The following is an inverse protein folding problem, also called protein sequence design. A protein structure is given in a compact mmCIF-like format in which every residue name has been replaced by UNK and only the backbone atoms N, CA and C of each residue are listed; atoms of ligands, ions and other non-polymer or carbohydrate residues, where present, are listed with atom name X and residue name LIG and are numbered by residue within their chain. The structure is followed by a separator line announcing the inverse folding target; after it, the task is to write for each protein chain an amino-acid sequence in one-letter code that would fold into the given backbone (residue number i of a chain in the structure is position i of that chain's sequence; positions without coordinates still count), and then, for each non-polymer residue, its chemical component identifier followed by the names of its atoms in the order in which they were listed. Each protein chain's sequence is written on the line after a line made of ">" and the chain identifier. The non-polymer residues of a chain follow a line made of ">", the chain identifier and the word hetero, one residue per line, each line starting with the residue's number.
data_IF_504322610699
#
_entry.id   IF_504322610699
#
_cell.length_a   1.000
_cell.length_b   1.000
_cell.length_c   1.000
_cell.angle_alpha   90.00
_cell.angle_beta   90.00
_cell.angle_gamma   90.00
#
_symmetry.space_group_name_H-M   'P 1'
#
loop_
_entity.id
_entity.type
_entity.pdbx_description
1 polymer ?
#
# COMPACT_ATOMS: atom_id res chain seq x y z
N UNK A 1 3.64 -2.92 17.28
CA UNK A 1 2.48 -4.29 18.11
C UNK A 1 2.90 -5.30 16.76
N UNK A 2 2.95 -6.33 17.10
CA UNK A 2 2.97 -7.66 15.95
C UNK A 2 1.63 -7.99 15.70
N UNK A 3 1.75 -7.97 14.24
CA UNK A 3 0.27 -8.40 13.32
C UNK A 3 -0.27 -9.40 13.62
N UNK A 4 -1.03 -9.49 14.27
CA UNK A 4 -1.85 -10.94 14.97
C UNK A 4 -2.27 -12.21 13.75
N UNK A 5 -1.21 -13.07 13.28
CA UNK A 5 -1.14 -14.13 12.61
C UNK A 5 -1.12 -15.20 12.99
N UNK A 6 -2.98 -15.33 13.64
CA UNK A 6 -3.33 -16.30 14.25
C UNK A 6 -2.46 -17.68 13.09
N UNK A 7 -1.81 -19.11 13.41
CA UNK A 7 -1.14 -19.86 12.86
C UNK A 7 -1.41 -20.33 11.88
N UNK A 8 -2.90 -20.74 11.52
CA UNK A 8 -4.20 -21.61 10.96
C UNK A 8 -4.44 -20.48 9.99
N UNK A 9 -4.16 -19.02 9.84
CA UNK A 9 -4.33 -17.94 8.90
C UNK A 9 -3.59 -16.90 8.39
N UNK A 10 -2.06 -17.94 8.69
CA UNK A 10 -0.88 -17.10 8.31
C UNK A 10 -0.66 -16.89 6.60
N UNK A 11 -1.08 -17.89 6.06
CA UNK A 11 -1.35 -17.92 4.54
C UNK A 11 -2.02 -16.45 3.86
N UNK A 12 -3.14 -16.33 4.45
CA UNK A 12 -4.04 -15.11 4.22
C UNK A 12 -3.74 -13.96 4.50
N UNK A 13 -3.10 -13.94 5.72
CA UNK A 13 -2.64 -12.85 6.47
C UNK A 13 -1.16 -12.32 5.48
N UNK A 14 -0.10 -13.00 4.89
CA UNK A 14 0.74 -12.83 4.31
C UNK A 14 0.49 -12.52 2.93
N UNK A 15 -0.82 -13.20 2.09
CA UNK A 15 -1.10 -12.95 1.47
C UNK A 15 -1.98 -11.25 1.11
N UNK A 16 -2.57 -11.09 2.42
CA UNK A 16 -3.25 -9.84 2.47
C UNK A 16 -2.50 -8.82 2.57
N UNK A 17 -1.11 -9.02 3.21
CA UNK A 17 -0.08 -7.88 2.95
C UNK A 17 0.99 -7.89 2.11
N UNK A 18 1.45 -9.03 1.39
CA UNK A 18 1.52 -8.46 -0.03
C UNK A 18 0.68 -7.73 -0.81
N UNK A 19 -0.28 -8.01 -1.17
CA UNK A 19 -2.05 -7.40 -1.71
C UNK A 19 -1.31 -5.82 -1.39
N UNK A 20 -1.76 -5.58 -0.24
CA UNK A 20 -2.01 -4.15 0.71
C UNK A 20 -0.63 -3.66 0.40
N UNK A 21 0.14 -3.98 0.02
CA UNK A 21 2.02 -3.73 0.26
C UNK A 21 1.82 -3.44 -1.92
N UNK A 22 1.00 -3.87 -2.18
CA UNK A 22 1.44 -3.70 -4.16
C UNK A 22 0.41 -2.72 -4.12
N UNK A 23 -0.88 -2.43 -3.79
CA UNK A 23 -1.94 -1.62 -3.59
C UNK A 23 -1.24 -0.17 -3.20
N UNK A 24 -0.11 -0.40 -2.42
CA UNK A 24 0.29 1.14 -1.89
C UNK A 24 1.58 1.43 -2.38
N UNK A 25 2.10 0.88 -3.30
CA UNK A 25 3.05 1.29 -4.23
C UNK A 25 1.94 1.59 -5.75
N UNK A 26 0.95 0.67 -6.17
CA UNK A 26 0.16 1.39 -6.99
C UNK A 26 -0.27 2.86 -6.80
N UNK A 27 -1.06 3.56 -5.43
CA UNK A 27 -1.38 4.40 -5.19
C UNK A 27 -0.22 5.34 -5.21
N UNK A 28 1.32 5.18 -5.43
CA UNK A 28 2.60 6.18 -5.11
C UNK A 28 2.95 6.14 -6.61
N UNK A 29 2.32 4.94 -7.47
CA UNK A 29 2.97 4.96 -8.86
C UNK A 29 1.56 5.98 -9.80
N UNK A 30 0.39 6.12 -9.17
CA UNK A 30 -0.02 6.69 -10.21
C UNK A 30 -0.53 8.40 -9.26
N UNK A 31 0.32 8.54 -8.28
CA UNK A 31 0.48 9.83 -7.64
C UNK A 31 1.70 10.35 -8.52
N UNK A 32 2.73 9.69 -8.91
CA UNK A 32 3.94 9.86 -9.79
C UNK A 32 3.64 10.37 -11.08
N UNK A 33 2.46 9.33 -11.74
CA UNK A 33 2.31 9.57 -13.11
C UNK A 33 1.79 10.99 -13.73
N UNK A 34 0.96 11.13 -12.28
CA UNK A 34 0.05 12.46 -12.23
C UNK A 34 1.34 13.60 -12.55
N UNK A 35 2.16 13.59 -11.54
CA UNK A 35 2.83 14.75 -11.89
C UNK A 35 4.19 14.82 -13.00
N UNK A 36 4.03 13.59 -13.40
CA UNK A 36 4.89 13.15 -14.71
C UNK A 36 4.08 13.77 -15.94
N UNK A 37 3.00 13.61 -16.27
CA UNK A 37 2.13 14.21 -16.98
C UNK A 37 1.70 15.78 -17.01
N UNK A 38 1.61 16.00 -15.91
CA UNK A 38 1.57 17.72 -15.48
C UNK A 38 2.98 17.96 -15.73
N UNK A 39 4.10 17.76 -15.77
CA UNK A 39 5.82 17.94 -15.86
C UNK A 39 5.95 17.81 -17.36
N UNK A 40 5.21 17.11 -18.32
CA UNK A 40 5.19 16.86 -19.72
C UNK A 40 6.34 16.30 -20.03
N UNK A 41 7.08 14.99 -18.96
CA UNK A 41 7.83 14.11 -18.88
C UNK A 41 7.47 12.52 -19.63
N UNK A 42 5.93 12.40 -19.98
CA UNK A 42 5.18 11.71 -21.25
C UNK A 42 4.27 12.31 -22.18
N UNK A 43 4.58 11.12 -23.01
CA UNK A 43 3.78 11.16 -24.64
C UNK A 43 2.43 11.03 -24.25
N UNK A 44 1.41 10.83 -25.08
CA UNK A 44 0.08 10.91 -25.17
C UNK A 44 0.02 9.25 -24.78
N UNK A 45 0.54 8.67 -25.74
CA UNK A 45 1.20 7.00 -26.08
C UNK A 45 1.85 6.18 -24.57
N UNK A 46 2.36 7.36 -23.90
CA UNK A 46 3.28 6.82 -23.11
C UNK A 46 1.84 7.13 -21.69
N UNK A 47 1.11 7.86 -21.71
CA UNK A 47 0.02 7.85 -20.61
C UNK A 47 -1.15 7.00 -20.74
N UNK A 48 -1.18 6.93 -21.94
CA UNK A 48 -2.38 5.88 -22.14
C UNK A 48 -1.93 4.31 -21.67
N UNK A 49 -0.66 3.31 -22.23
CA UNK A 49 -0.30 2.12 -21.86
C UNK A 49 -0.07 2.37 -20.30
N UNK A 50 0.11 3.79 -20.00
CA UNK A 50 0.48 3.57 -18.22
C UNK A 50 -1.02 3.12 -17.63
N UNK A 51 -1.61 3.75 -18.40
CA UNK A 51 -3.05 4.17 -17.55
C UNK A 51 -3.29 2.59 -17.68
N UNK A 52 -3.80 2.38 -18.84
CA UNK A 52 -4.22 0.23 -19.03
C UNK A 52 -3.55 -0.24 -17.88
N UNK A 53 -1.93 -0.35 -18.30
CA UNK A 53 -1.30 -1.36 -16.83
C UNK A 53 -1.14 -1.35 -15.59
N UNK A 54 -1.63 -0.11 -15.44
CA UNK A 54 -2.41 0.50 -13.85
C UNK A 54 -3.75 -0.48 -13.37
N UNK A 55 -4.76 0.27 -14.56
CA UNK A 55 -5.82 -0.72 -14.61
C UNK A 55 -6.11 -2.25 -14.52
N UNK A 56 -5.25 -3.12 -15.75
CA UNK A 56 -4.91 -4.05 -15.07
C UNK A 56 -4.30 -4.65 -14.11
N UNK A 57 -3.76 -4.04 -13.09
CA UNK A 57 -3.11 -4.08 -11.94
C UNK A 57 -3.91 -4.05 -10.94
N UNK A 58 -5.01 -3.03 -11.54
CA UNK A 58 -5.69 -2.99 -10.12
C UNK A 58 -7.33 -4.24 -10.40
N UNK A 59 -7.31 -4.45 -11.48
CA UNK A 59 -8.36 -5.68 -11.49
C UNK A 59 -7.78 -6.86 -11.39
N UNK A 60 -6.22 -7.03 -11.31
CA UNK A 60 -6.06 -8.19 -10.96
C UNK A 60 -5.85 -8.60 -9.37
N UNK A 61 -5.65 -7.13 -8.56
CA UNK A 61 -5.31 -7.67 -7.24
C UNK A 61 -6.87 -7.78 -6.38
N UNK A 62 -7.95 -6.21 -7.08
CA UNK A 62 -8.99 -7.40 -6.86
C UNK A 62 -9.33 -8.49 -6.66
N UNK A 63 -9.06 -9.07 -8.13
CA UNK A 63 -9.74 -10.54 -8.17
C UNK A 63 -8.92 -11.73 -7.25
N UNK A 64 -7.22 -11.27 -7.10
CA UNK A 64 -7.17 -11.96 -5.96
C UNK A 64 -7.46 -12.06 -4.57
N UNK A 65 -7.86 -10.55 -4.29
CA UNK A 65 -8.69 -10.25 -2.98
C UNK A 65 -10.31 -11.56 -2.83
N UNK A 66 -10.73 -11.36 -4.15
CA UNK A 66 -12.24 -12.09 -4.11
C UNK A 66 -11.53 -13.37 -4.44
N UNK A 67 -11.15 -14.00 -4.98
CA UNK A 67 -10.63 -15.28 -5.24
C UNK A 67 -9.88 -16.06 -4.15
N UNK A 68 -9.50 -15.09 -2.73
CA UNK A 68 -8.56 -15.70 -1.92
C UNK A 68 -9.46 -15.35 -0.61
N UNK A 69 -10.42 -14.68 -0.62
CA UNK A 69 -11.29 -14.27 0.04
C UNK A 69 -10.90 -13.27 1.38
N UNK A 70 -9.60 -12.57 1.13
CA UNK A 70 -8.82 -12.12 1.94
C UNK A 70 -8.84 -10.35 1.87
N UNK A 71 -10.22 -9.97 1.82
CA UNK A 71 -10.65 -8.41 1.55
C UNK A 71 -10.50 -7.60 3.27
N UNK A 72 -11.15 -8.25 4.17
CA UNK A 72 -10.63 -8.19 5.40
C UNK A 72 -9.02 -8.23 6.29
N UNK A 73 -8.08 -9.27 5.61
CA UNK A 73 -7.17 -9.69 5.88
C UNK A 73 -6.23 -8.10 5.27
N UNK A 74 -6.48 -7.40 4.26
CA UNK A 74 -5.85 -6.72 3.54
C UNK A 74 -6.39 -5.40 4.23
N UNK A 75 -7.41 -5.11 4.28
CA UNK A 75 -7.62 -3.81 4.96
C UNK A 75 -7.27 -4.04 6.37
N UNK A 76 -7.13 -4.64 7.07
CA UNK A 76 -6.34 -5.09 8.25
C UNK A 76 -4.79 -4.73 8.14
N UNK A 77 -4.20 -5.48 7.33
CA UNK A 77 -2.83 -4.94 7.22
C UNK A 77 -2.53 -3.46 7.49
N UNK A 78 -3.38 -3.20 6.17
CA UNK A 78 -3.41 -1.31 5.75
C UNK A 78 -3.48 -0.71 6.79
N UNK A 79 -4.53 -0.64 7.57
CA UNK A 79 -4.82 0.04 8.56
C UNK A 79 -3.53 0.07 9.80
N UNK A 80 -3.34 -1.26 9.99
CA UNK A 80 -1.70 -1.57 11.00
C UNK A 80 -0.54 -0.80 10.51
N UNK A 81 -0.19 -0.91 9.09
CA UNK A 81 0.66 -0.03 8.40
C UNK A 81 0.42 1.67 8.55
N UNK A 82 -0.36 1.98 8.11
CA UNK A 82 -1.11 3.39 8.74
C UNK A 82 -0.66 3.99 9.65
N UNK A 83 -1.02 2.94 10.92
CA UNK A 83 -0.90 3.62 12.47
C UNK A 83 0.62 3.39 12.55
N UNK A 84 1.52 2.88 11.89
CA UNK A 84 3.11 2.79 11.82
C UNK A 84 3.82 3.82 11.24
N UNK A 85 2.89 4.08 10.16
CA UNK A 85 3.70 5.49 9.34
C UNK A 85 3.46 6.46 10.60
N UNK A 86 1.97 6.91 11.31
CA UNK A 86 1.61 7.88 11.66
C UNK A 86 2.67 8.12 13.32
N UNK A 87 2.78 7.05 13.84
CA UNK A 87 3.74 6.41 14.76
C UNK A 87 5.24 6.96 14.63
N UNK A 88 5.55 7.06 13.17
CA UNK A 88 7.02 7.03 12.63
C UNK A 88 7.02 8.72 12.97
N UNK A 89 6.01 8.90 12.06
CA UNK A 89 5.98 10.24 11.79
C UNK A 89 5.61 11.32 13.05
N UNK A 90 5.29 10.97 13.93
CA UNK A 90 4.97 11.84 15.28
C UNK A 90 6.39 11.77 16.23
N UNK A 91 7.42 10.33 16.10
CA UNK A 91 8.54 10.46 16.31
C UNK A 91 9.54 11.27 15.76
N UNK A 92 9.50 11.98 14.31
CA UNK A 92 10.38 13.04 13.71
C UNK A 92 9.88 14.53 14.09
N UNK A 93 8.53 14.78 14.28
CA UNK A 93 8.12 15.76 14.27
C UNK A 93 8.10 16.31 15.97
N UNK A 94 8.40 15.70 17.00
CA UNK A 94 8.40 15.87 18.33
C UNK A 94 9.71 15.05 18.59
N UNK A 95 10.85 15.57 18.43
CA UNK A 95 12.56 15.05 18.91
C UNK A 95 12.49 14.73 20.62
N UNK A 96 11.36 15.95 21.20
CA UNK A 96 11.46 15.88 23.01
C UNK A 96 10.82 14.35 23.33
N UNK A 97 10.11 13.34 22.49
CA UNK A 97 9.29 12.02 23.10
C UNK A 97 10.60 10.94 23.41
N UNK A 98 11.71 11.74 22.50
CA UNK A 98 12.86 10.52 22.52
C UNK A 98 13.58 10.52 24.26
N UNK A 99 13.31 11.58 25.04
CA UNK A 99 14.33 12.08 26.02
C UNK A 99 13.17 11.03 27.37
N UNK A 100 12.24 10.17 26.99
CA UNK A 100 11.67 9.75 28.29
C UNK A 100 11.25 8.47 27.75
N UNK A 101 12.07 7.77 26.69
CA UNK A 101 11.91 6.10 26.31
C UNK A 101 13.45 5.59 27.14
N UNK A 102 14.47 6.46 27.45
CA UNK A 102 16.09 5.92 28.31
C UNK A 102 16.07 5.86 30.07
#
# INVERSE_FOLDING_TARGET
>A
MAINLDEKNLKDGLLGLVVALVEIIQELLERQAIKRIEGGSLNDAEIERLGESLCELSEALEKIKTDNNIEDAVLSVRNGLDQVADDLLDKFVNPERWAEET
#
